data_IF_203373748104
#
_entry.id   IF_203373748104
#
_cell.length_a   1.000
_cell.length_b   1.000
_cell.length_c   1.000
_cell.angle_alpha   90.00
_cell.angle_beta   90.00
_cell.angle_gamma   90.00
#
_symmetry.space_group_name_H-M   'P 1'
#
loop_
_entity.id
_entity.type
_entity.pdbx_description
1 polymer ?
#
# COMPACT_ATOMS: atom_id res chain seq x y z
N UNK A 1 64.37 -37.31 58.53
CA UNK A 1 64.74 -36.76 59.70
C UNK A 1 64.26 -35.33 59.84
N UNK A 2 63.69 -34.29 60.85
CA UNK A 2 63.49 -33.03 61.11
C UNK A 2 62.69 -32.27 59.69
N UNK A 3 61.42 -32.09 59.84
CA UNK A 3 60.75 -30.50 60.61
C UNK A 3 61.80 -29.46 60.01
N UNK A 4 60.78 -28.59 59.63
CA UNK A 4 60.16 -27.69 60.11
C UNK A 4 59.08 -26.45 59.32
N UNK A 5 57.91 -26.68 59.93
CA UNK A 5 56.57 -25.82 60.07
C UNK A 5 57.33 -24.55 60.16
N UNK A 6 56.69 -23.28 59.20
CA UNK A 6 56.83 -21.87 59.96
C UNK A 6 55.34 -21.37 59.62
N UNK A 7 54.61 -21.23 60.83
CA UNK A 7 53.58 -20.62 60.89
C UNK A 7 53.82 -19.21 60.70
N UNK A 8 53.14 -18.41 60.28
CA UNK A 8 53.22 -16.87 60.31
C UNK A 8 51.66 -16.51 60.59
N UNK A 9 51.33 -16.19 61.64
CA UNK A 9 49.80 -14.78 62.05
C UNK A 9 50.38 -14.03 61.61
N UNK A 10 49.44 -13.25 61.73
CA UNK A 10 49.12 -11.76 62.06
C UNK A 10 47.46 -11.21 61.48
N UNK A 11 46.49 -11.30 62.18
CA UNK A 11 45.77 -9.99 62.19
C UNK A 11 44.61 -9.88 61.05
N UNK A 12 43.03 -10.02 61.26
CA UNK A 12 42.18 -9.53 60.99
C UNK A 12 42.22 -8.23 60.36
N UNK A 13 41.42 -7.44 59.58
CA UNK A 13 40.59 -6.72 59.97
C UNK A 13 39.41 -6.68 58.92
N UNK A 14 37.93 -6.76 60.15
CA UNK A 14 36.72 -6.78 59.26
C UNK A 14 36.40 -5.30 58.60
N UNK A 15 36.10 -5.13 57.44
CA UNK A 15 35.29 -4.63 56.70
C UNK A 15 34.12 -4.86 55.30
N UNK A 16 33.54 -5.80 55.91
CA UNK A 16 32.69 -6.02 54.76
C UNK A 16 31.32 -5.16 54.47
N UNK A 17 32.22 -4.22 53.74
CA UNK A 17 31.36 -3.69 52.35
C UNK A 17 30.74 -4.01 52.14
N UNK A 18 28.84 -4.34 52.16
CA UNK A 18 28.14 -5.06 51.07
C UNK A 18 27.90 -3.95 50.31
N UNK A 19 28.60 -3.98 49.04
CA UNK A 19 27.69 -3.63 47.86
C UNK A 19 26.75 -4.14 47.60
N UNK A 20 25.44 -3.32 47.94
CA UNK A 20 24.36 -3.07 47.45
C UNK A 20 24.18 -3.03 45.60
N UNK A 21 24.66 -3.78 44.92
CA UNK A 21 24.10 -3.66 43.96
C UNK A 21 22.62 -3.83 43.58
N UNK A 22 21.80 -2.79 43.17
CA UNK A 22 20.30 -2.76 42.81
C UNK A 22 20.58 -3.71 41.89
N UNK A 23 19.74 -5.10 42.46
CA UNK A 23 19.11 -5.93 41.15
C UNK A 23 18.18 -4.85 40.45
N UNK A 24 18.45 -4.43 39.09
CA UNK A 24 17.64 -4.25 38.49
C UNK A 24 16.53 -5.35 37.83
N UNK A 25 15.73 -5.32 38.66
CA UNK A 25 14.60 -6.58 38.07
C UNK A 25 13.95 -5.99 36.59
N UNK A 26 14.46 -6.37 35.77
CA UNK A 26 13.75 -6.08 34.06
C UNK A 26 12.48 -6.64 34.67
N UNK A 27 11.61 -5.41 34.79
CA UNK A 27 10.53 -5.31 34.34
C UNK A 27 10.12 -6.05 33.29
N UNK A 28 9.48 -7.64 33.49
CA UNK A 28 8.82 -8.67 32.00
C UNK A 28 8.08 -7.39 31.54
N UNK A 29 8.29 -7.29 30.42
CA UNK A 29 7.40 -6.44 29.59
C UNK A 29 5.69 -7.14 29.57
N UNK A 30 5.27 -6.55 30.39
CA UNK A 30 3.67 -7.34 30.68
C UNK A 30 3.34 -7.31 29.14
N UNK A 31 3.17 -8.47 28.52
CA UNK A 31 2.42 -8.51 26.82
C UNK A 31 0.97 -8.31 27.66
N UNK A 32 0.22 -7.02 27.74
CA UNK A 32 -0.79 -6.72 28.20
C UNK A 32 -2.11 -7.16 26.91
N UNK A 33 -3.08 -8.46 27.27
CA UNK A 33 -3.59 -8.85 26.69
C UNK A 33 -4.77 -8.30 26.36
N UNK A 34 -5.39 -7.72 25.43
CA UNK A 34 -6.87 -6.96 25.36
C UNK A 34 -8.04 -8.16 25.75
N UNK A 35 -8.89 -7.65 27.15
CA UNK A 35 -9.68 -8.56 27.09
C UNK A 35 -11.23 -7.73 27.77
N UNK A 36 -11.96 -8.15 27.97
CA UNK A 36 -13.35 -7.27 28.43
C UNK A 36 -14.16 -6.42 27.41
N UNK A 37 -13.93 -5.98 25.91
CA UNK A 37 -14.50 -5.71 25.41
C UNK A 37 -15.31 -6.29 24.58
N UNK A 38 -15.95 -6.56 25.24
CA UNK A 38 -17.74 -7.41 24.35
C UNK A 38 -18.82 -6.75 24.05
N UNK A 39 -18.73 -5.20 24.33
CA UNK A 39 -19.82 -4.23 23.60
C UNK A 39 -19.21 -3.12 23.04
N UNK A 40 -20.34 -2.10 22.18
CA UNK A 40 -19.65 -0.69 21.29
C UNK A 40 -19.63 0.14 22.59
N UNK A 41 -20.10 -0.34 23.27
CA UNK A 41 -19.62 0.85 25.40
C UNK A 41 -18.27 0.21 25.75
N UNK A 42 -17.88 -1.06 25.85
CA UNK A 42 -16.85 -1.42 26.21
C UNK A 42 -15.30 -1.31 25.07
N UNK A 43 -15.83 -1.04 23.98
CA UNK A 43 -14.88 -1.13 22.88
C UNK A 43 -13.29 -0.71 23.62
N UNK A 44 -12.20 -1.77 22.77
CA UNK A 44 -11.09 -0.91 23.02
C UNK A 44 -10.77 0.03 22.05
N UNK A 45 -9.76 1.18 23.31
CA UNK A 45 -9.71 2.13 21.80
C UNK A 45 -8.37 2.24 21.84
N UNK A 46 -7.93 2.47 20.77
CA UNK A 46 -6.65 2.41 19.52
C UNK A 46 -6.74 3.84 19.61
N UNK A 47 -7.65 4.78 19.99
CA UNK A 47 -7.17 5.94 19.06
C UNK A 47 -6.81 6.29 17.45
N UNK A 48 -6.27 7.39 17.12
CA UNK A 48 -5.92 7.23 15.93
C UNK A 48 -5.09 6.38 15.04
N UNK A 49 -5.56 5.53 13.98
CA UNK A 49 -4.79 4.77 13.48
C UNK A 49 -3.29 4.63 13.51
N UNK A 50 -2.98 5.16 12.66
CA UNK A 50 -1.63 5.38 12.02
C UNK A 50 -0.49 5.03 13.08
N UNK A 51 0.64 4.32 13.24
CA UNK A 51 1.57 3.69 13.80
C UNK A 51 0.85 3.12 15.25
N UNK A 52 0.01 2.61 15.11
CA UNK A 52 -0.18 1.84 15.99
C UNK A 52 -0.44 0.34 16.10
N UNK A 53 0.53 -0.16 17.36
CA UNK A 53 0.52 -1.44 17.59
C UNK A 53 -0.17 -1.87 18.81
N UNK A 54 -1.32 -2.32 17.74
CA UNK A 54 -2.68 -3.24 18.79
C UNK A 54 -2.20 -4.33 19.42
N UNK A 55 -2.13 -4.67 20.37
CA UNK A 55 -1.76 -5.81 21.71
C UNK A 55 -2.74 -6.76 21.30
N UNK A 56 -2.00 -8.31 21.49
CA UNK A 56 -3.33 -9.54 21.37
C UNK A 56 -4.03 -9.23 22.14
N UNK A 57 -5.47 -9.36 21.10
CA UNK A 57 -6.68 -9.67 21.94
C UNK A 57 -7.17 -11.39 22.53
N UNK A 58 -7.44 -11.37 23.54
CA UNK A 58 -8.12 -12.89 23.79
C UNK A 58 -9.76 -12.72 23.68
N UNK A 59 -10.40 -13.08 22.92
CA UNK A 59 -12.28 -13.35 22.74
C UNK A 59 -11.93 -14.76 23.96
N UNK A 60 -12.67 -14.89 25.26
CA UNK A 60 -12.83 -15.82 26.22
C UNK A 60 -14.31 -16.77 25.59
N UNK A 61 -14.10 -18.03 25.73
CA UNK A 61 -14.82 -19.24 25.21
C UNK A 61 -16.64 -18.73 25.15
N UNK A 62 -16.77 -17.79 26.30
CA UNK A 62 -18.26 -17.71 26.61
C UNK A 62 -18.71 -16.42 26.14
N UNK A 63 -17.71 -15.62 25.76
CA UNK A 63 -17.93 -14.22 24.80
C UNK A 63 -18.05 -14.78 22.89
N UNK A 64 -19.10 -13.58 23.06
CA UNK A 64 -19.25 -13.89 21.36
C UNK A 64 -18.55 -12.99 20.39
N UNK A 65 -18.26 -11.96 21.14
CA UNK A 65 -17.62 -10.98 20.08
C UNK A 65 -16.66 -10.07 20.92
N UNK A 66 -15.85 -9.05 20.19
CA UNK A 66 -14.75 -8.25 20.70
C UNK A 66 -14.90 -6.88 19.44
N UNK A 67 -14.76 -5.83 20.55
CA UNK A 67 -14.98 -4.52 20.26
C UNK A 67 -13.64 -3.51 20.06
N UNK A 68 -13.41 -2.83 19.11
CA UNK A 68 -12.44 -2.09 19.42
C UNK A 68 -12.92 -0.46 18.98
N UNK A 69 -12.45 0.62 18.60
CA UNK A 69 -12.34 1.73 18.47
C UNK A 69 -11.46 2.38 18.06
N UNK A 70 -11.51 3.39 16.57
CA UNK A 70 -10.30 4.16 16.00
C UNK A 70 -10.85 5.12 15.57
N UNK A 71 -9.66 6.10 15.52
CA UNK A 71 -9.89 7.24 14.64
C UNK A 71 -9.54 7.67 12.97
N UNK A 72 -10.11 7.61 12.29
CA UNK A 72 -9.00 8.33 11.16
C UNK A 72 -9.48 9.82 10.71
N UNK A 73 -8.69 10.40 9.48
CA UNK A 73 -8.88 11.30 8.91
C UNK A 73 -9.65 11.27 7.87
N UNK A 74 -9.95 12.78 7.09
CA UNK A 74 -10.32 13.00 6.01
C UNK A 74 -10.00 12.23 4.76
N UNK A 75 -10.44 11.38 3.85
CA UNK A 75 -9.46 10.87 2.76
C UNK A 75 -8.98 9.55 2.52
N UNK A 76 -8.44 9.70 4.41
CA UNK A 76 -7.65 8.13 4.69
C UNK A 76 -8.60 6.90 4.57
N UNK A 77 -8.30 6.10 3.46
CA UNK A 77 -8.67 4.62 2.41
C UNK A 77 -8.35 3.68 3.55
N UNK A 78 -8.87 2.94 4.29
CA UNK A 78 -8.13 1.89 5.01
C UNK A 78 -8.81 0.67 5.08
N UNK A 79 -8.17 -0.51 5.42
CA UNK A 79 -8.59 -1.35 5.74
C UNK A 79 -7.91 -1.83 6.90
N UNK A 80 -9.37 -2.88 8.09
CA UNK A 80 -8.55 -3.39 9.10
C UNK A 80 -8.24 -5.05 8.96
N UNK A 81 -7.37 -5.42 9.43
CA UNK A 81 -7.33 -7.06 9.19
C UNK A 81 -7.09 -7.45 11.13
N UNK A 82 -7.94 -9.07 11.20
CA UNK A 82 -8.24 -9.56 12.15
C UNK A 82 -7.28 -10.98 11.41
N UNK A 83 -5.89 -11.02 12.55
CA UNK A 83 -5.46 -12.19 12.19
C UNK A 83 -7.06 -13.66 12.38
N UNK A 84 -6.54 -14.70 11.99
CA UNK A 84 -7.59 -15.97 12.11
C UNK A 84 -6.64 -17.27 11.77
N UNK A 85 -7.69 -18.10 12.35
CA UNK A 85 -6.32 -19.84 12.14
C UNK A 85 -7.76 -20.84 11.67
N UNK A 86 -7.28 -21.52 10.96
CA UNK A 86 -8.02 -22.65 10.35
C UNK A 86 -9.22 -23.46 11.47
N UNK A 87 -9.40 -23.22 12.72
CA UNK A 87 -10.24 -24.17 13.78
C UNK A 87 -10.92 -23.43 13.44
N UNK A 88 -10.90 -21.33 13.84
CA UNK A 88 -12.00 -20.53 14.08
C UNK A 88 -12.90 -20.35 12.86
N UNK A 89 -13.63 -21.51 12.79
CA UNK A 89 -15.10 -21.88 11.90
C UNK A 89 -15.47 -20.23 12.41
N UNK A 90 -15.86 -19.66 11.10
CA UNK A 90 -17.06 -18.64 10.75
C UNK A 90 -16.78 -17.56 11.69
N UNK A 91 -15.54 -17.44 12.17
CA UNK A 91 -15.09 -15.98 12.37
C UNK A 91 -15.44 -14.94 11.75
N UNK A 92 -15.39 -13.66 11.89
CA UNK A 92 -15.93 -12.24 10.86
C UNK A 92 -15.82 -11.22 11.59
N UNK A 93 -14.82 -9.90 10.44
CA UNK A 93 -14.82 -8.96 11.19
C UNK A 93 -15.73 -7.95 10.52
N UNK A 94 -16.34 -6.60 11.42
CA UNK A 94 -17.22 -5.71 10.59
C UNK A 94 -16.80 -4.31 11.12
N UNK A 95 -17.11 -3.58 10.48
CA UNK A 95 -16.40 -1.66 10.64
C UNK A 95 -18.25 -1.47 10.46
N UNK A 96 -18.03 -0.59 12.28
CA UNK A 96 -19.25 0.35 11.85
C UNK A 96 -18.69 1.62 12.51
N UNK A 97 -19.80 2.75 11.87
CA UNK A 97 -18.89 4.10 11.60
C UNK A 97 -19.76 4.79 13.46
N UNK A 98 -19.61 5.61 13.27
CA UNK A 98 -20.00 6.60 14.74
C UNK A 98 -21.36 6.39 15.31
N UNK A 99 -22.18 6.32 13.87
CA UNK A 99 -23.34 5.93 14.93
C UNK A 99 -23.93 4.40 14.62
N UNK A 100 -23.21 3.77 14.87
CA UNK A 100 -23.17 2.07 14.96
C UNK A 100 -23.62 1.11 13.84
N UNK A 101 -23.49 1.77 12.20
CA UNK A 101 -24.34 1.86 11.49
C UNK A 101 -23.37 0.91 10.71
N UNK A 102 -23.50 -0.23 9.97
CA UNK A 102 -22.57 -1.38 9.41
C UNK A 102 -22.14 -0.32 8.14
N UNK A 103 -20.72 -0.58 8.02
CA UNK A 103 -19.53 -0.27 7.18
C UNK A 103 -19.44 -1.13 6.38
N UNK A 104 -18.90 -2.03 6.25
CA UNK A 104 -18.21 -3.40 5.92
C UNK A 104 -18.12 -4.59 6.88
N UNK A 105 -18.45 -5.88 5.96
CA UNK A 105 -18.47 -7.09 6.77
C UNK A 105 -17.12 -8.05 5.54
N UNK A 106 -16.43 -8.39 6.39
CA UNK A 106 -15.36 -9.58 5.68
C UNK A 106 -15.59 -11.27 6.53
N UNK A 107 -15.79 -12.23 5.75
CA UNK A 107 -15.62 -13.49 6.18
C UNK A 107 -14.75 -14.22 5.23
N UNK A 108 -14.36 -13.94 4.82
CA UNK A 108 -13.39 -14.53 3.38
C UNK A 108 -11.70 -14.71 4.14
N UNK A 109 -10.97 -15.93 3.95
CA UNK A 109 -9.83 -15.81 4.66
C UNK A 109 -8.88 -16.14 3.95
N UNK A 110 -8.03 -15.07 3.62
CA UNK A 110 -6.78 -14.64 2.89
C UNK A 110 -5.63 -14.90 3.42
N UNK A 111 -5.03 -15.67 2.50
CA UNK A 111 -3.75 -16.96 2.53
C UNK A 111 -4.07 -17.84 3.63
N UNK A 112 -5.30 -18.35 3.17
CA UNK A 112 -5.26 -19.47 4.67
C UNK A 112 -4.49 -20.72 4.69
N UNK A 113 -3.28 -20.96 3.55
CA UNK A 113 -2.20 -22.13 3.46
C UNK A 113 -1.14 -21.30 4.03
N UNK A 114 -0.83 -20.31 4.82
CA UNK A 114 0.03 -19.63 5.36
C UNK A 114 0.44 -19.42 6.79
N UNK A 115 1.13 -18.71 7.09
CA UNK A 115 1.21 -19.07 8.67
C UNK A 115 0.65 -17.85 9.28
N UNK A 116 0.09 -16.93 8.44
CA UNK A 116 -0.12 -15.66 8.96
C UNK A 116 -1.85 -15.45 7.88
N UNK A 117 -2.81 -16.06 7.90
CA UNK A 117 -4.09 -15.98 7.23
C UNK A 117 -4.95 -15.15 8.15
N UNK A 118 -5.80 -14.40 7.54
CA UNK A 118 -6.53 -12.97 8.25
C UNK A 118 -7.82 -12.84 7.25
N UNK A 119 -8.64 -12.36 7.82
CA UNK A 119 -10.24 -11.74 7.52
C UNK A 119 -10.17 -10.49 7.35
N UNK A 120 -10.53 -9.43 6.48
CA UNK A 120 -10.41 -8.23 6.67
C UNK A 120 -11.88 -7.14 5.82
N UNK A 121 -12.45 -5.99 6.69
CA UNK A 121 -12.80 -4.93 6.37
C UNK A 121 -12.39 -3.48 6.08
N UNK A 122 -13.08 -3.07 4.72
CA UNK A 122 -12.59 -1.75 4.82
C UNK A 122 -13.55 -0.39 5.01
N UNK A 123 -13.02 0.62 5.17
CA UNK A 123 -13.77 1.89 5.59
C UNK A 123 -12.77 3.12 4.55
N UNK A 124 -13.95 4.11 4.49
CA UNK A 124 -13.42 5.86 4.05
C UNK A 124 -13.62 6.47 5.37
N UNK A 125 -12.85 7.02 5.60
CA UNK A 125 -12.86 8.35 6.59
C UNK A 125 -13.38 9.39 5.83
N UNK A 126 -14.41 9.92 5.87
CA UNK A 126 -14.95 11.43 5.49
C UNK A 126 -14.96 12.87 6.37
N UNK A 127 -14.65 12.71 7.22
CA UNK A 127 -14.42 13.88 8.22
C UNK A 127 -13.09 13.26 8.74
N UNK A 128 -12.87 14.17 9.77
CA UNK A 128 -11.74 14.57 10.50
C UNK A 128 -11.35 13.80 11.62
N UNK A 129 -10.80 13.15 12.55
CA UNK A 129 -10.85 12.03 13.63
C UNK A 129 -12.26 11.31 13.45
N UNK A 130 -13.06 11.60 12.65
CA UNK A 130 -14.06 9.80 12.22
C UNK A 130 -13.80 8.73 13.37
N UNK A 131 -14.85 8.41 13.98
CA UNK A 131 -14.87 7.24 15.14
C UNK A 131 -14.76 6.28 14.05
N UNK A 132 -14.52 4.99 14.56
CA UNK A 132 -15.15 3.72 13.56
C UNK A 132 -14.65 2.59 14.56
N UNK A 133 -15.94 1.64 14.51
CA UNK A 133 -15.78 0.45 15.59
C UNK A 133 -15.55 -0.75 14.84
N UNK A 134 -14.52 -1.57 15.49
CA UNK A 134 -14.43 -2.87 14.57
C UNK A 134 -14.89 -3.81 16.02
N UNK A 135 -15.44 -4.89 14.99
CA UNK A 135 -16.54 -5.97 15.63
C UNK A 135 -15.61 -7.01 15.06
N UNK A 136 -15.21 -8.07 16.32
CA UNK A 136 -14.40 -9.60 15.48
C UNK A 136 -15.50 -10.67 16.24
N UNK A 137 -16.14 -11.20 15.57
CA UNK A 137 -17.08 -12.21 16.48
C UNK A 137 -16.61 -13.66 15.95
N UNK A 138 -16.83 -14.77 16.89
CA UNK A 138 -16.57 -15.94 16.81
C UNK A 138 -16.52 -17.04 16.13
N UNK A 139 -17.58 -16.44 15.72
CA UNK A 139 -18.42 -17.83 14.84
C UNK A 139 -18.82 -18.91 15.42
N UNK A 140 -18.31 -20.29 15.02
CA UNK A 140 -18.67 -21.33 15.60
C UNK A 140 -17.55 -22.06 16.29
N UNK A 141 -16.45 -21.68 17.02
CA UNK A 141 -15.54 -21.71 17.70
C UNK A 141 -15.48 -22.02 18.97
N UNK A 142 -15.47 -22.83 19.93
CA UNK A 142 -15.51 -22.66 21.06
C UNK A 142 -14.78 -22.34 22.59
N UNK A 143 -13.09 -22.62 22.19
CA UNK A 143 -12.66 -22.11 22.83
C UNK A 143 -12.14 -20.55 22.74
N UNK A 144 -11.14 -20.24 23.68
CA UNK A 144 -10.60 -18.78 23.68
C UNK A 144 -10.00 -18.58 22.35
N UNK A 145 -10.46 -17.48 21.34
CA UNK A 145 -9.40 -17.10 19.99
C UNK A 145 -8.44 -16.03 20.28
N UNK A 146 -7.57 -16.59 20.57
CA UNK A 146 -6.34 -15.30 20.24
C UNK A 146 -6.44 -14.69 18.71
N UNK A 147 -6.12 -13.37 19.04
CA UNK A 147 -6.33 -12.72 17.61
C UNK A 147 -5.52 -11.46 17.83
N UNK A 148 -4.84 -10.77 16.63
CA UNK A 148 -4.39 -9.59 16.62
C UNK A 148 -5.22 -8.62 15.74
N UNK A 149 -5.34 -7.35 15.61
CA UNK A 149 -6.07 -6.65 14.60
C UNK A 149 -4.40 -5.47 14.37
N UNK A 150 -4.74 -5.37 13.00
CA UNK A 150 -3.81 -4.31 12.50
C UNK A 150 -4.89 -3.46 11.31
N UNK A 151 -4.80 -2.39 11.30
CA UNK A 151 -5.01 -1.16 10.05
C UNK A 151 -4.30 -0.60 9.37
N UNK A 152 -4.30 -0.45 8.27
CA UNK A 152 -3.58 -0.05 6.96
C UNK A 152 -4.19 0.79 6.04
N UNK A 153 -3.40 1.47 5.38
CA UNK A 153 -3.60 2.12 4.20
C UNK A 153 -4.35 1.25 3.32
N UNK A 154 -5.27 1.46 2.74
CA UNK A 154 -5.86 0.31 1.63
C UNK A 154 -5.15 0.56 0.25
N UNK A 155 -5.16 2.04 -0.35
CA UNK A 155 -4.75 3.03 -1.67
C UNK A 155 -2.93 2.61 -1.46
N UNK A 156 -2.32 2.28 -2.23
CA UNK A 156 -1.01 2.22 -2.75
C UNK A 156 -0.74 2.85 -3.75
N UNK A 157 0.83 3.55 -3.87
CA UNK A 157 1.06 4.16 -5.15
C UNK A 157 2.33 2.67 -5.90
N UNK A 158 2.34 2.79 -7.08
CA UNK A 158 3.19 2.42 -7.98
C UNK A 158 3.71 3.02 -9.13
N UNK A 159 5.11 2.60 -9.54
CA UNK A 159 5.53 3.54 -10.81
C UNK A 159 6.14 2.35 -11.94
N UNK A 160 6.33 2.24 -13.14
CA UNK A 160 6.46 1.47 -13.56
C UNK A 160 6.99 2.15 -15.17
N UNK A 161 8.10 2.00 -15.72
CA UNK A 161 7.99 2.26 -17.29
C UNK A 161 8.11 1.31 -18.11
N UNK A 162 7.87 1.08 -19.02
CA UNK A 162 7.10 -0.01 -20.38
C UNK A 162 7.83 0.68 -21.60
N UNK A 163 8.48 0.02 -22.63
CA UNK A 163 9.17 0.43 -24.06
C UNK A 163 7.86 0.19 -25.02
N UNK A 164 7.68 1.03 -25.88
CA UNK A 164 7.11 0.54 -27.13
C UNK A 164 8.04 -0.15 -28.41
N UNK A 165 7.62 -1.01 -28.89
CA UNK A 165 8.52 -1.39 -30.02
C UNK A 165 8.27 -0.44 -31.30
N UNK A 166 9.11 -0.73 -31.93
CA UNK A 166 9.32 -0.42 -33.08
C UNK A 166 9.85 1.50 -33.33
N UNK A 167 9.70 2.10 -34.68
CA UNK A 167 9.87 3.16 -34.59
C UNK A 167 9.32 3.88 -35.54
N UNK A 168 8.61 5.04 -34.84
CA UNK A 168 7.49 6.57 -34.93
C UNK A 168 8.26 7.01 -35.98
N UNK A 169 7.37 7.05 -37.63
CA UNK A 169 8.43 7.89 -38.56
C UNK A 169 7.42 8.90 -39.23
N UNK A 170 7.74 10.07 -39.24
CA UNK A 170 7.29 11.23 -39.73
C UNK A 170 7.71 11.53 -41.44
N UNK A 171 6.77 11.66 -42.26
CA UNK A 171 7.22 12.21 -43.40
C UNK A 171 7.47 13.49 -43.64
N UNK A 172 7.06 14.64 -42.26
CA UNK A 172 7.41 15.78 -42.95
C UNK A 172 6.30 16.73 -43.09
N UNK A 173 6.26 17.85 -42.05
CA UNK A 173 4.73 18.94 -42.78
C UNK A 173 5.12 19.47 -44.49
N UNK A 174 5.36 18.94 -45.39
CA UNK A 174 5.24 19.42 -46.91
C UNK A 174 4.69 19.90 -47.26
N UNK A 175 3.54 19.99 -46.85
CA UNK A 175 2.27 20.74 -47.12
C UNK A 175 2.11 22.74 -46.30
N UNK A 176 2.88 22.10 -45.68
CA UNK A 176 3.25 23.42 -44.81
C UNK A 176 2.07 23.59 -43.94
N UNK A 177 1.51 22.75 -43.40
CA UNK A 177 0.00 23.11 -42.25
C UNK A 177 0.44 23.52 -40.89
N UNK A 178 -0.61 24.56 -40.33
CA UNK A 178 -0.34 25.10 -39.42
C UNK A 178 -0.36 24.20 -38.15
N UNK A 179 -0.95 22.83 -38.55
CA UNK A 179 -1.52 22.00 -37.44
C UNK A 179 0.19 20.95 -37.56
N UNK A 180 0.94 20.78 -38.28
CA UNK A 180 2.11 20.00 -37.92
C UNK A 180 1.72 18.96 -39.10
N UNK A 181 2.72 17.88 -39.34
CA UNK A 181 2.47 16.34 -39.32
C UNK A 181 2.58 15.60 -38.19
N UNK A 182 1.51 14.30 -37.95
CA UNK A 182 1.31 13.51 -37.12
C UNK A 182 2.96 12.16 -38.04
N UNK A 183 3.41 11.40 -37.24
CA UNK A 183 3.89 10.04 -37.24
C UNK A 183 3.49 9.04 -37.17
N UNK A 184 3.77 7.99 -37.88
CA UNK A 184 2.96 6.30 -37.24
C UNK A 184 2.90 6.71 -36.13
N UNK A 185 2.02 5.36 -35.56
CA UNK A 185 1.10 5.06 -34.51
C UNK A 185 2.69 4.22 -34.14
N UNK A 186 3.08 4.17 -32.39
CA UNK A 186 3.25 2.43 -31.89
C UNK A 186 2.48 2.37 -30.65
N UNK A 187 2.71 1.09 -30.76
CA UNK A 187 1.37 0.44 -30.20
C UNK A 187 2.00 -0.34 -28.91
N UNK A 188 1.54 -0.13 -27.79
CA UNK A 188 1.97 -1.03 -26.51
C UNK A 188 0.70 -1.98 -26.35
N UNK A 189 0.90 -3.00 -25.65
CA UNK A 189 -0.36 -3.39 -24.94
C UNK A 189 0.08 -4.08 -23.92
N UNK A 190 -0.79 -3.66 -22.24
CA UNK A 190 -0.20 -3.72 -21.07
C UNK A 190 -1.79 -4.96 -20.74
N UNK A 191 -2.39 -4.96 -21.59
CA UNK A 191 -3.30 -5.45 -20.78
C UNK A 191 -3.29 -6.77 -19.70
N UNK A 192 -2.52 -7.72 -20.42
CA UNK A 192 -1.90 -8.86 -19.85
C UNK A 192 -0.34 -8.84 -18.74
N UNK A 193 -0.31 -7.50 -18.13
CA UNK A 193 0.61 -7.40 -18.07
C UNK A 193 0.71 -8.20 -16.18
N UNK A 194 2.24 -8.60 -15.69
CA UNK A 194 1.01 -9.12 -14.49
C UNK A 194 1.88 -8.49 -13.13
N UNK A 195 2.87 -7.55 -13.71
CA UNK A 195 3.63 -6.74 -12.73
C UNK A 195 2.86 -5.23 -11.95
N UNK A 196 1.50 -5.10 -13.18
CA UNK A 196 0.76 -4.14 -13.03
C UNK A 196 -0.23 -5.07 -12.00
N UNK A 197 -0.67 -4.28 -10.97
CA UNK A 197 -1.35 -4.42 -10.01
C UNK A 197 -3.23 -4.71 -10.81
N UNK A 198 -4.19 -5.32 -10.21
CA UNK A 198 -5.34 -5.20 -10.67
C UNK A 198 -5.83 -4.03 -10.16
N UNK A 199 -6.78 -3.66 -11.20
CA UNK A 199 -7.25 -2.01 -10.83
C UNK A 199 -6.57 -1.13 -10.51
N UNK A 200 -5.54 -1.05 -11.19
CA UNK A 200 -4.77 0.09 -11.34
C UNK A 200 -5.20 1.23 -11.49
N UNK A 201 -5.26 2.27 -11.16
CA UNK A 201 -5.64 3.17 -12.42
C UNK A 201 -4.21 4.50 -12.31
N UNK A 202 -4.17 4.94 -13.55
CA UNK A 202 -3.08 6.04 -13.74
C UNK A 202 -3.22 7.51 -12.97
N UNK A 203 -1.92 7.65 -12.29
CA UNK A 203 -2.31 9.06 -11.36
C UNK A 203 -1.50 10.22 -12.42
N UNK A 204 -0.63 9.67 -13.06
CA UNK A 204 0.59 10.58 -14.26
C UNK A 204 1.00 9.41 -15.07
N UNK A 205 1.23 10.59 -16.23
CA UNK A 205 1.79 9.93 -17.23
C UNK A 205 3.29 10.51 -17.73
N UNK A 206 3.97 9.89 -18.40
CA UNK A 206 5.20 10.86 -18.88
C UNK A 206 5.92 9.81 -20.13
N UNK A 207 6.42 10.33 -21.02
CA UNK A 207 7.09 9.45 -22.42
C UNK A 207 8.15 10.29 -22.19
N UNK A 208 9.49 9.23 -22.60
CA UNK A 208 10.56 9.56 -23.15
C UNK A 208 11.16 8.72 -24.05
N UNK A 209 11.90 9.72 -25.70
CA UNK A 209 12.50 9.06 -26.78
C UNK A 209 13.64 9.80 -27.08
N UNK A 210 13.88 9.13 -28.50
CA UNK A 210 15.13 9.83 -29.12
C UNK A 210 14.84 9.98 -30.48
N UNK A 211 14.46 11.41 -30.58
CA UNK A 211 14.17 11.71 -32.28
C UNK A 211 15.50 11.83 -33.02
N UNK A 212 15.42 11.34 -34.23
CA UNK A 212 16.41 11.59 -35.59
C UNK A 212 15.74 11.98 -36.83
N UNK A 213 16.31 13.17 -37.45
CA UNK A 213 16.92 14.71 -36.69
C UNK A 213 16.26 14.91 -35.82
N UNK A 214 16.53 15.18 -34.51
CA UNK A 214 16.22 16.29 -33.71
C UNK A 214 15.19 17.37 -34.42
N UNK A 215 14.33 17.65 -33.89
CA UNK A 215 13.36 18.88 -34.15
C UNK A 215 12.59 19.68 -33.03
N UNK A 216 12.52 20.63 -33.26
CA UNK A 216 12.26 21.71 -32.62
C UNK A 216 10.29 21.72 -33.05
N UNK A 217 9.92 22.50 -32.06
CA UNK A 217 8.27 22.38 -32.17
C UNK A 217 7.71 20.56 -32.34
N UNK A 218 8.49 19.91 -32.21
CA UNK A 218 7.66 17.83 -31.75
C UNK A 218 6.88 18.38 -29.86
N UNK A 219 5.69 17.36 -30.92
CA UNK A 219 4.73 17.53 -29.68
C UNK A 219 4.53 15.87 -29.55
N UNK A 220 4.58 15.40 -28.51
CA UNK A 220 4.50 13.63 -28.00
C UNK A 220 3.13 14.02 -27.63
N UNK A 221 1.99 12.86 -28.18
CA UNK A 221 0.81 12.30 -28.23
C UNK A 221 1.46 10.58 -27.43
N UNK A 222 -0.15 11.00 -26.97
CA UNK A 222 -0.27 9.29 -26.19
C UNK A 222 -2.12 9.43 -26.14
N UNK A 223 -2.49 7.99 -26.15
CA UNK A 223 -4.41 7.55 -26.07
C UNK A 223 -4.11 6.33 -25.58
N UNK A 224 -4.92 5.83 -24.87
CA UNK A 224 -5.20 4.88 -24.22
C UNK A 224 -6.30 4.08 -25.02
N UNK A 225 -6.30 2.84 -25.27
CA UNK A 225 -7.54 2.48 -26.05
C UNK A 225 -8.61 2.54 -25.15
N UNK A 226 -8.68 2.41 -24.00
CA UNK A 226 -10.53 2.53 -23.20
C UNK A 226 -11.20 3.68 -23.71
N UNK A 227 -10.32 5.03 -23.44
CA UNK A 227 -11.53 6.02 -23.95
C UNK A 227 -10.88 6.77 -25.30
N UNK A 228 -9.94 6.73 -26.26
CA UNK A 228 -9.49 6.50 -27.36
C UNK A 228 -9.42 8.05 -27.58
N UNK A 229 -9.09 8.82 -26.56
CA UNK A 229 -8.43 10.33 -26.18
C UNK A 229 -7.21 10.41 -26.64
N UNK A 230 -6.46 10.75 -27.75
CA UNK A 230 -5.34 11.68 -27.67
C UNK A 230 -5.37 12.80 -26.77
N UNK A 231 -4.43 12.22 -25.67
CA UNK A 231 -3.76 13.50 -24.84
C UNK A 231 -2.38 14.10 -25.39
N UNK A 232 -2.38 15.49 -25.94
CA UNK A 232 -1.13 16.14 -26.34
C UNK A 232 -0.10 16.22 -25.16
N UNK A 233 1.15 16.24 -25.06
CA UNK A 233 2.27 16.66 -24.27
C UNK A 233 2.03 17.86 -23.88
N UNK A 234 2.15 18.82 -22.71
CA UNK A 234 1.77 20.23 -21.91
C UNK A 234 3.22 21.20 -22.63
N UNK A 235 3.91 20.70 -22.83
CA UNK A 235 5.24 21.30 -23.63
C UNK A 235 5.84 20.33 -24.87
N UNK A 236 6.23 21.14 -25.69
CA UNK A 236 7.06 20.64 -27.07
C UNK A 236 7.98 20.29 -26.51
N UNK A 237 8.53 18.66 -27.00
CA UNK A 237 10.06 19.04 -27.32
C UNK A 237 10.15 17.22 -27.65
N UNK A 238 11.73 17.11 -28.56
CA UNK A 238 12.12 15.88 -29.29
C UNK A 238 12.31 14.78 -28.20
N UNK A 239 12.18 14.87 -27.06
CA UNK A 239 12.81 13.55 -26.47
C UNK A 239 11.83 13.59 -25.15
N UNK A 240 10.80 14.36 -24.96
CA UNK A 240 9.88 13.81 -23.45
C UNK A 240 8.40 14.47 -23.61
N UNK A 241 7.72 13.44 -23.12
CA UNK A 241 6.32 14.21 -22.97
C UNK A 241 5.80 14.44 -21.61
N UNK A 242 4.83 15.20 -20.99
CA UNK A 242 4.34 15.15 -19.85
C UNK A 242 2.97 15.60 -19.98
N UNK A 243 2.26 14.72 -19.51
CA UNK A 243 0.63 14.74 -19.55
C UNK A 243 0.34 15.29 -18.95
N UNK A 244 -1.47 16.13 -18.75
CA UNK A 244 -2.11 16.44 -17.55
C UNK A 244 -3.13 15.37 -17.26
N UNK A 245 -2.58 13.97 -17.34
CA UNK A 245 -3.31 12.73 -17.09
C UNK A 245 -3.36 12.86 -15.46
N UNK A 246 -4.57 12.53 -15.36
CA UNK A 246 -4.35 12.44 -13.50
C UNK A 246 -5.41 11.16 -12.58
N UNK A 247 -5.96 11.08 -11.76
CA UNK A 247 -6.57 9.81 -10.90
C UNK A 247 -8.31 10.01 -11.61
N UNK A 248 -8.25 11.80 -11.92
CA UNK A 248 -10.10 11.81 -12.39
C UNK A 248 -9.69 11.78 -13.40
N UNK A 249 -9.36 11.21 -14.47
CA UNK A 249 -9.11 10.72 -15.70
C UNK A 249 -9.69 9.43 -15.68
N UNK A 250 -9.42 8.55 -14.30
CA UNK A 250 -9.53 7.48 -14.60
C UNK A 250 -9.45 6.09 -15.53
N UNK A 251 -8.30 6.19 -15.84
CA UNK A 251 -7.77 5.60 -16.73
C UNK A 251 -7.35 4.29 -16.34
N UNK A 252 -7.38 3.14 -17.07
CA UNK A 252 -6.61 1.76 -16.27
C UNK A 252 -5.47 2.11 -16.86
N UNK A 253 -4.44 1.21 -16.15
CA UNK A 253 -2.66 1.19 -16.70
C UNK A 253 -2.69 0.06 -17.41
N UNK A 254 -3.40 -0.88 -16.98
CA UNK A 254 -3.78 -2.84 -17.69
C UNK A 254 -4.70 -2.24 -19.05
N UNK A 255 -4.09 -1.07 -20.08
CA UNK A 255 -4.82 -0.86 -21.04
C UNK A 255 -3.86 -1.29 -22.42
N UNK A 256 -4.30 -1.03 -23.35
CA UNK A 256 -3.18 -0.69 -24.80
C UNK A 256 -3.40 0.56 -24.88
N UNK A 257 -2.12 0.73 -24.82
CA UNK A 257 -1.54 2.41 -25.19
C UNK A 257 -0.78 2.63 -26.48
N UNK A 258 -1.24 3.62 -26.90
CA UNK A 258 -0.70 4.30 -28.36
C UNK A 258 0.19 5.36 -28.45
N UNK A 259 1.08 5.79 -29.26
CA UNK A 259 2.03 6.30 -28.97
C UNK A 259 2.16 7.02 -30.89
N UNK A 260 1.90 8.40 -30.37
CA UNK A 260 2.55 9.43 -31.79
C UNK A 260 3.58 10.33 -31.47
N UNK A 261 3.87 11.50 -32.01
CA UNK A 261 4.69 12.66 -32.19
C UNK A 261 4.20 13.66 -33.33
N UNK A 262 4.17 14.87 -33.24
CA UNK A 262 3.04 15.62 -34.26
C UNK A 262 4.66 16.31 -34.50
N UNK A 263 5.19 17.12 -35.90
CA UNK A 263 5.93 18.01 -35.92
C UNK A 263 5.53 18.69 -36.82
N UNK A 264 6.12 20.53 -36.76
CA UNK A 264 5.93 20.92 -37.34
C UNK A 264 6.43 21.46 -38.72
N UNK A 265 8.26 20.50 -38.69
CA UNK A 265 9.02 20.76 -39.10
C UNK A 265 8.78 20.14 -40.69
N UNK A 266 9.23 20.51 -41.83
CA UNK A 266 9.02 20.18 -43.40
C UNK A 266 10.02 19.16 -43.53
N UNK A 267 11.02 18.91 -42.22
CA UNK A 267 12.21 17.65 -42.76
C UNK A 267 11.37 16.59 -42.04
N UNK A 268 11.88 15.18 -42.49
CA UNK A 268 11.41 13.93 -42.69
C UNK A 268 12.10 13.56 -41.13
N UNK A 269 11.48 13.13 -40.11
CA UNK A 269 12.12 12.20 -38.82
C UNK A 269 11.56 11.04 -38.35
N UNK A 270 12.58 10.45 -37.69
CA UNK A 270 11.83 8.90 -36.60
C UNK A 270 12.12 9.31 -35.41
N UNK A 271 11.20 8.76 -34.53
CA UNK A 271 11.38 8.39 -32.89
C UNK A 271 11.43 7.17 -32.66
N UNK A 272 12.64 6.97 -31.48
CA UNK A 272 13.17 5.66 -31.80
C UNK A 272 13.17 5.40 -30.05
N UNK A 273 13.27 4.23 -29.48
CA UNK A 273 13.35 3.85 -27.98
C UNK A 273 12.61 4.66 -27.12
N UNK A 274 11.10 4.75 -27.32
CA UNK A 274 9.95 5.49 -26.93
C UNK A 274 9.28 4.60 -26.24
N UNK A 275 9.88 5.33 -24.88
CA UNK A 275 9.24 4.85 -23.22
C UNK A 275 8.17 5.09 -22.38
N UNK A 276 6.94 4.95 -21.93
CA UNK A 276 6.26 5.31 -21.56
C UNK A 276 6.34 4.69 -20.22
N UNK A 277 6.18 6.15 -18.79
CA UNK A 277 6.24 5.94 -17.37
C UNK A 277 4.80 6.46 -17.18
N UNK A 278 4.32 5.37 -16.01
CA UNK A 278 3.57 5.90 -15.36
C UNK A 278 3.34 5.81 -14.23
N UNK A 279 3.10 6.43 -13.52
CA UNK A 279 2.90 6.60 -11.82
C UNK A 279 1.10 6.29 -11.95
N UNK A 280 0.88 5.08 -10.89
CA UNK A 280 -0.71 4.44 -10.52
C UNK A 280 -0.90 4.86 -9.14
N UNK A 281 -1.80 4.66 -8.90
CA UNK A 281 -2.91 3.69 -7.43
C UNK A 281 -3.57 2.65 -7.43
N UNK A 282 -3.49 2.13 -6.91
CA UNK A 282 -4.63 0.45 -6.91
C UNK A 282 -4.83 0.21 -5.33
N UNK A 283 -6.08 -0.47 -5.23
CA UNK A 283 -5.99 -1.05 -4.10
C UNK A 283 -6.06 -2.36 -4.25
N UNK A 284 -5.21 -2.23 -2.75
CA UNK A 284 -4.56 -3.45 -2.10
C UNK A 284 -5.55 -4.56 -2.13
N UNK A 285 -6.73 -4.38 -1.12
CA UNK A 285 -7.58 -5.58 -1.20
C UNK A 285 -8.60 -6.14 -2.66
N UNK A 286 -8.11 -5.34 -3.65
CA UNK A 286 -8.36 -5.91 -4.69
C UNK A 286 -7.53 -7.36 -5.15
N UNK A 287 -6.61 -7.18 -4.82
CA UNK A 287 -5.42 -8.00 -4.39
C UNK A 287 -5.67 -9.68 -4.12
N UNK A 288 -6.42 -9.29 -3.13
CA UNK A 288 -6.76 -10.74 -2.21
C UNK A 288 -7.99 -11.55 -2.77
#
# INVERSE_FOLDING_TARGET
MKKYISILFVTAIVLSGVLFAPSASASAFQVSTITGNHSFETANPVGYWKYKNIDTAVLPEREKESYFTFTANKGERLYVRSSTRSEYKGMSIEIYNKNKVLVSKGTEVINPDTLLPFIYAITDAKENNETFYVKVSRGSYTDDIYFTLSIYDRIKAGSETFAFSGTAENKGNTSLSPNGSDSTVLRLDLTKQTSIPKDAIVKRISTTATQIPSQGNTKHSIMSEENKVWHRALANSSTQGNYGITLDDNLSVSSIWNFKYNTLATAKSTMKNVKLKIDYEYDVTSQY
#
